data_IF_126467357516
#
_entry.id   IF_126467357516
#
_cell.length_a   1.000
_cell.length_b   1.000
_cell.length_c   1.000
_cell.angle_alpha   90.00
_cell.angle_beta   90.00
_cell.angle_gamma   90.00
#
_symmetry.space_group_name_H-M   'P 1'
#
loop_
_entity.id
_entity.type
_entity.pdbx_description
1 polymer ?
#
# COMPACT_ATOMS: atom_id res chain seq x y z
N UNK A 1 16.65 0.91 1.85
CA UNK A 1 16.33 1.92 1.10
C UNK A 1 16.74 3.57 1.07
N UNK A 2 17.40 3.86 2.49
CA UNK A 2 17.80 5.28 2.51
C UNK A 2 19.49 5.43 1.91
N UNK A 3 20.07 4.18 2.18
CA UNK A 3 21.55 4.05 1.45
C UNK A 3 21.16 4.21 -0.14
N UNK A 4 19.98 3.34 -0.53
CA UNK A 4 20.15 3.20 -2.16
C UNK A 4 19.64 4.58 -2.60
N UNK A 5 18.73 5.44 -1.83
CA UNK A 5 18.61 7.23 -2.41
C UNK A 5 20.00 7.77 -2.48
N UNK A 6 20.62 7.73 -1.35
CA UNK A 6 22.43 8.19 -1.67
C UNK A 6 23.21 7.88 -2.51
N UNK A 7 22.98 6.37 -2.77
CA UNK A 7 23.67 6.07 -4.50
C UNK A 7 22.89 6.25 -5.39
N UNK A 8 22.16 6.72 -5.33
CA UNK A 8 21.30 6.67 -6.29
C UNK A 8 21.39 8.53 -6.27
N UNK A 9 21.28 9.64 -5.55
CA UNK A 9 21.83 10.58 -5.82
C UNK A 9 23.65 11.44 -6.41
N UNK A 10 24.03 10.12 -6.20
CA UNK A 10 25.64 9.98 -6.56
C UNK A 10 25.92 9.37 -7.66
N UNK A 11 24.86 8.76 -8.38
CA UNK A 11 25.18 8.06 -9.78
C UNK A 11 25.64 6.87 -9.19
N UNK A 12 25.64 6.14 -8.41
CA UNK A 12 26.36 4.88 -7.56
C UNK A 12 25.75 3.93 -7.87
N UNK A 13 24.07 4.02 -8.29
CA UNK A 13 23.16 2.94 -7.91
C UNK A 13 22.76 2.44 -9.98
N UNK A 14 22.77 1.33 -10.30
CA UNK A 14 21.84 0.71 -11.51
C UNK A 14 19.91 1.38 -10.97
N UNK A 15 19.41 1.97 -12.39
CA UNK A 15 18.28 2.45 -12.40
C UNK A 15 17.32 1.20 -12.53
N UNK A 16 17.83 -0.17 -13.16
CA UNK A 16 16.72 -1.26 -12.25
C UNK A 16 16.96 -1.60 -11.43
N UNK A 17 18.19 -1.73 -10.58
CA UNK A 17 18.06 -2.62 -9.09
C UNK A 17 17.64 -1.33 -8.45
N UNK A 18 17.18 -0.37 -8.82
CA UNK A 18 16.36 0.88 -7.42
C UNK A 18 14.65 0.63 -8.25
N UNK A 19 14.04 0.71 -9.63
CA UNK A 19 13.14 0.52 -10.00
C UNK A 19 12.33 -1.18 -9.36
N UNK A 20 13.42 -2.25 -8.92
CA UNK A 20 12.61 -3.18 -8.30
C UNK A 20 12.62 -2.71 -6.19
N UNK A 21 13.84 -2.49 -6.09
CA UNK A 21 13.74 -1.85 -5.14
C UNK A 21 12.18 -1.02 -4.41
N UNK A 22 12.38 -0.04 -5.09
CA UNK A 22 11.57 1.00 -4.91
C UNK A 22 9.78 0.36 -5.07
N UNK A 23 9.81 -0.71 -5.44
CA UNK A 23 8.31 -1.42 -5.77
C UNK A 23 8.16 -2.35 -4.76
N UNK A 24 9.28 -3.04 -4.25
CA UNK A 24 8.91 -3.90 -3.20
C UNK A 24 9.02 -3.19 -1.77
N UNK A 25 9.18 -1.66 -1.68
CA UNK A 25 9.09 -0.72 -0.57
C UNK A 25 7.26 -0.36 -0.55
N UNK A 26 7.07 -0.76 -1.81
CA UNK A 26 5.55 0.06 -1.66
C UNK A 26 5.52 1.35 -2.83
N UNK A 27 6.67 1.57 -3.20
CA UNK A 27 6.79 2.97 -3.82
C UNK A 27 6.42 2.92 -5.60
N UNK A 28 5.55 3.31 -5.96
CA UNK A 28 5.56 3.56 -7.45
C UNK A 28 5.60 5.11 -8.40
N UNK A 29 5.78 5.31 -9.24
CA UNK A 29 6.16 5.94 -10.18
C UNK A 29 4.36 6.94 -9.71
N UNK A 30 4.22 8.31 -10.10
CA UNK A 30 2.40 8.95 -10.31
C UNK A 30 1.60 8.06 -11.29
N UNK A 31 0.75 7.11 -11.24
CA UNK A 31 0.07 6.96 -11.85
C UNK A 31 -1.30 6.78 -11.97
N UNK A 32 -2.46 7.11 -11.30
CA UNK A 32 -3.61 7.01 -11.23
C UNK A 32 -3.98 8.19 -10.87
N UNK A 33 -3.66 9.09 -10.32
CA UNK A 33 -4.21 10.41 -9.70
C UNK A 33 -3.56 12.01 -10.30
N UNK A 34 -4.02 12.14 -10.98
CA UNK A 34 -4.04 13.21 -12.34
C UNK A 34 -3.94 15.09 -11.34
N UNK A 35 -3.94 14.77 -10.31
CA UNK A 35 -4.10 16.11 -9.27
C UNK A 35 -4.91 16.82 -9.36
N UNK A 36 -6.23 16.19 -9.78
CA UNK A 36 -7.41 17.00 -9.97
C UNK A 36 -8.70 16.30 -8.87
N UNK A 37 -9.44 17.17 -8.56
CA UNK A 37 -10.57 16.46 -7.92
C UNK A 37 -11.78 17.45 -8.26
N UNK A 38 -12.85 16.79 -8.14
CA UNK A 38 -14.14 17.05 -8.32
C UNK A 38 -15.22 17.60 -7.12
N UNK A 39 -15.50 18.32 -6.88
CA UNK A 39 -16.42 19.17 -5.59
C UNK A 39 -17.97 18.64 -5.98
N UNK A 40 -18.48 18.02 -6.72
CA UNK A 40 -19.93 17.85 -7.04
C UNK A 40 -19.85 19.36 -8.06
N UNK A 41 -19.74 20.36 -8.22
CA UNK A 41 -19.46 21.69 -9.23
C UNK A 41 -18.82 21.88 -10.21
N UNK A 42 -17.70 21.27 -9.64
CA UNK A 42 -16.32 21.66 -10.67
C UNK A 42 -15.28 20.92 -10.60
N UNK A 43 -14.40 20.95 -11.36
CA UNK A 43 -12.75 20.22 -11.07
C UNK A 43 -12.24 21.28 -11.09
N UNK A 44 -10.83 21.03 -9.81
CA UNK A 44 -10.29 21.55 -9.13
C UNK A 44 -8.71 21.17 -9.15
N UNK A 45 -7.91 21.76 -9.41
CA UNK A 45 -6.23 20.79 -9.27
C UNK A 45 -6.40 21.25 -7.29
N UNK A 46 -5.48 19.90 -7.29
CA UNK A 46 -4.71 20.11 -6.19
C UNK A 46 -4.19 21.12 -5.67
N UNK A 47 -4.19 21.79 -4.38
CA UNK A 47 -3.25 22.68 -3.98
C UNK A 47 -1.93 22.49 -2.85
N UNK A 48 -1.26 21.84 -3.00
CA UNK A 48 -0.38 21.00 -2.11
C UNK A 48 0.17 21.69 -1.31
N UNK A 49 0.46 21.03 -0.18
CA UNK A 49 0.71 22.21 1.67
C UNK A 49 2.61 22.09 0.83
N UNK A 50 3.53 21.70 0.59
CA UNK A 50 4.16 21.68 -0.25
C UNK A 50 4.43 22.19 -1.73
N UNK A 51 5.00 23.95 -2.01
CA UNK A 51 5.23 24.25 -2.53
C UNK A 51 5.43 24.17 -4.55
N UNK A 52 5.57 22.85 -4.38
CA UNK A 52 6.10 22.20 -5.91
C UNK A 52 5.42 20.51 -5.53
N UNK A 53 5.21 19.84 -6.75
CA UNK A 53 5.16 18.73 -7.06
C UNK A 53 6.26 17.85 -7.67
N UNK A 54 6.84 19.05 -7.43
CA UNK A 54 8.45 18.71 -8.06
C UNK A 54 9.38 18.89 -7.38
N UNK A 55 10.65 18.44 -6.98
CA UNK A 55 12.04 18.76 -6.34
C UNK A 55 12.94 19.50 -7.73
N UNK A 56 13.67 20.40 -6.74
CA UNK A 56 14.77 20.73 -7.38
C UNK A 56 15.72 19.64 -7.93
N UNK A 57 16.87 20.35 -8.89
CA UNK A 57 18.04 19.49 -9.46
C UNK A 57 18.43 18.41 -8.06
N UNK A 58 18.52 18.89 -7.27
CA UNK A 58 19.40 18.51 -6.17
C UNK A 58 18.80 17.16 -5.48
N UNK A 59 17.25 16.60 -5.76
CA UNK A 59 16.73 15.55 -5.07
C UNK A 59 17.28 14.07 -6.16
N UNK A 60 16.83 12.83 -5.48
CA UNK A 60 16.66 11.94 -6.11
C UNK A 60 15.88 11.70 -7.00
N UNK A 61 15.05 12.10 -6.98
CA UNK A 61 13.82 12.25 -8.11
C UNK A 61 12.99 13.16 -8.17
N UNK A 62 12.67 14.20 -9.30
CA UNK A 62 12.05 15.15 -9.54
C UNK A 62 10.48 15.57 -9.38
N UNK A 63 9.98 13.99 -10.04
CA UNK A 63 8.69 13.72 -9.70
C UNK A 63 8.65 13.47 -8.81
N UNK A 64 6.50 13.67 -8.41
CA UNK A 64 6.52 12.48 -7.14
C UNK A 64 5.37 10.93 -7.52
N UNK A 65 5.87 10.51 -6.49
CA UNK A 65 5.08 9.03 -6.98
C UNK A 65 3.94 8.66 -5.55
N UNK A 66 3.21 7.51 -5.78
CA UNK A 66 2.30 6.82 -4.89
C UNK A 66 3.61 6.17 -3.99
N UNK A 67 2.83 5.76 -2.98
CA UNK A 67 3.05 5.26 -1.41
C UNK A 67 1.55 4.04 -1.42
N UNK A 68 2.31 2.52 -1.69
CA UNK A 68 1.17 1.99 -1.07
C UNK A 68 1.00 1.16 0.56
N UNK A 69 0.30 1.15 0.72
CA UNK A 69 0.18 0.85 2.28
C UNK A 69 -0.14 -0.40 2.98
N UNK A 70 0.17 -1.16 2.94
CA UNK A 70 -0.15 -3.23 3.36
C UNK A 70 -0.99 -2.92 4.14
N UNK A 71 -2.52 -3.39 4.49
CA UNK A 71 -3.20 -3.20 5.61
C UNK A 71 -4.35 -4.77 5.38
N UNK A 72 -3.39 -5.47 5.91
CA UNK A 72 -3.87 -7.01 6.28
C UNK A 72 -5.50 -6.85 6.21
N UNK A 73 -6.24 -7.92 5.57
CA UNK A 73 -7.57 -7.88 5.54
C UNK A 73 -8.12 -6.75 5.74
N UNK A 74 -7.73 -5.79 5.78
CA UNK A 74 -8.33 -3.84 5.70
C UNK A 74 -8.27 -3.55 7.20
N UNK A 75 -7.70 -4.48 7.71
CA UNK A 75 -8.14 -4.11 9.13
C UNK A 75 -7.14 -2.96 9.69
N UNK A 76 -7.54 -2.21 10.57
CA UNK A 76 -7.03 -0.64 11.04
C UNK A 76 -7.39 -0.23 12.34
N UNK A 77 -6.35 -0.18 13.21
CA UNK A 77 -6.50 0.49 14.83
C UNK A 77 -7.00 1.95 14.71
N UNK A 78 -7.58 2.98 15.58
CA UNK A 78 -7.60 4.22 15.56
C UNK A 78 -6.50 4.89 15.50
N UNK A 79 -5.07 4.50 16.30
CA UNK A 79 -4.16 4.74 16.16
C UNK A 79 -3.74 4.67 15.47
N UNK A 80 -3.54 3.56 14.06
CA UNK A 80 -3.26 3.83 12.98
C UNK A 80 -3.68 3.97 12.08
N UNK A 81 -5.10 4.63 12.17
CA UNK A 81 -6.01 5.54 11.22
C UNK A 81 -5.71 6.82 11.12
N UNK A 82 -5.01 7.32 12.80
CA UNK A 82 -4.53 8.54 12.96
C UNK A 82 -3.20 8.97 12.47
N UNK A 83 -2.54 7.99 12.58
CA UNK A 83 -0.98 8.07 12.17
C UNK A 83 -1.10 8.47 10.45
N UNK A 84 -2.07 7.31 9.54
CA UNK A 84 -1.98 7.50 8.42
C UNK A 84 -2.44 8.62 7.94
N UNK A 85 -3.66 9.35 8.80
CA UNK A 85 -4.75 10.28 8.64
C UNK A 85 -3.28 11.78 8.49
N UNK A 86 -2.50 12.04 9.56
CA UNK A 86 -0.87 12.76 9.91
C UNK A 86 0.08 12.92 8.43
N UNK A 87 -0.13 11.36 8.15
CA UNK A 87 1.08 11.19 7.24
C UNK A 87 0.24 11.55 5.64
N UNK A 88 -1.25 11.60 5.59
CA UNK A 88 -2.11 12.08 3.94
C UNK A 88 -1.80 13.56 3.85
N UNK A 89 -1.53 14.12 5.37
CA UNK A 89 -1.55 15.51 5.01
C UNK A 89 -0.30 16.23 5.14
N UNK A 90 0.88 16.01 5.65
CA UNK A 90 2.22 16.26 5.58
C UNK A 90 2.69 16.10 4.65
N UNK A 91 2.75 14.61 4.10
CA UNK A 91 3.22 14.19 2.48
C UNK A 91 2.94 14.63 1.35
N UNK A 92 1.46 13.99 1.47
CA UNK A 92 0.46 14.22 0.20
C UNK A 92 -0.56 15.08 -0.05
N UNK A 93 -1.86 14.66 -0.70
CA UNK A 93 -2.81 15.61 -0.82
C UNK A 93 -4.04 15.74 0.34
N UNK A 94 -3.73 15.47 1.70
CA UNK A 94 -4.64 15.40 3.18
C UNK A 94 -5.86 13.98 2.15
N UNK A 95 -5.59 13.18 1.22
CA UNK A 95 -6.34 11.85 0.91
C UNK A 95 -5.87 10.86 0.63
N UNK A 96 -6.69 9.79 1.73
CA UNK A 96 -6.01 8.81 1.78
C UNK A 96 -6.81 7.64 1.03
N UNK A 97 -6.26 7.15 -0.09
CA UNK A 97 -7.31 6.56 -0.87
C UNK A 97 -7.20 4.90 -0.64
N UNK A 98 -8.39 4.33 -0.44
CA UNK A 98 -8.86 3.25 -0.20
C UNK A 98 -8.52 2.28 -1.30
N UNK A 99 -7.78 1.03 -1.34
CA UNK A 99 -7.93 0.23 -2.99
C UNK A 99 -8.49 -0.80 -2.82
N UNK A 100 -9.30 -1.37 -4.02
CA UNK A 100 -9.74 -2.53 -3.81
C UNK A 100 -9.69 -4.32 -3.48
N UNK A 101 -8.37 -3.80 -2.75
CA UNK A 101 -7.46 -4.64 -2.10
C UNK A 101 -7.39 -4.11 -0.85
N UNK A 102 -8.03 -3.59 -0.37
CA UNK A 102 -7.87 -3.26 1.16
C UNK A 102 -6.92 -2.64 1.94
N UNK A 103 -5.37 -2.42 0.86
CA UNK A 103 -4.56 -1.03 0.94
C UNK A 103 -5.28 0.13 1.18
N UNK A 104 -3.81 0.99 1.50
CA UNK A 104 -4.07 2.39 1.66
C UNK A 104 -3.07 2.61 0.60
N UNK A 105 -3.56 4.03 -0.61
CA UNK A 105 -2.36 4.22 -0.84
C UNK A 105 -2.46 6.42 -0.99
N UNK A 106 -0.97 7.13 -0.42
CA UNK A 106 -0.90 8.15 -0.42
C UNK A 106 -0.16 8.92 -2.14
N UNK A 107 -0.81 9.60 -2.49
CA UNK A 107 -0.29 10.10 -4.53
C UNK A 107 0.42 11.23 -3.72
N UNK A 108 1.48 11.70 -4.66
CA UNK A 108 2.11 12.72 -4.59
C UNK A 108 3.30 12.96 -3.69
N UNK A 109 3.31 11.77 -3.32
CA UNK A 109 4.87 11.77 -2.40
C UNK A 109 5.98 11.35 -3.05
N UNK A 110 7.33 12.71 -2.31
CA UNK A 110 8.18 12.90 -2.72
C UNK A 110 9.11 11.31 -2.46
N UNK A 111 10.31 10.91 -3.19
CA UNK A 111 10.58 10.01 -2.73
C UNK A 111 11.58 9.87 -1.48
N UNK A 112 12.38 10.91 -1.43
CA UNK A 112 12.90 11.66 -0.37
C UNK A 112 12.15 11.40 0.78
N UNK A 113 11.42 11.53 0.86
CA UNK A 113 10.04 11.38 2.09
C UNK A 113 10.10 10.22 2.63
N UNK A 114 10.11 9.41 1.60
CA UNK A 114 9.28 7.60 1.79
C UNK A 114 10.38 6.88 3.14
N UNK A 115 11.24 6.80 3.16
CA UNK A 115 12.52 6.79 5.02
C UNK A 115 11.40 7.05 5.64
N UNK A 116 11.20 8.42 6.13
CA UNK A 116 10.23 8.84 7.30
C UNK A 116 9.08 7.81 7.28
N UNK A 117 8.19 8.00 6.01
CA UNK A 117 6.72 7.87 6.04
C UNK A 117 6.92 6.34 6.76
N UNK A 118 7.58 5.54 5.60
CA UNK A 118 8.11 4.23 6.71
C UNK A 118 7.99 3.74 7.78
N UNK A 119 9.16 4.89 8.28
CA UNK A 119 9.50 4.88 9.31
C UNK A 119 8.15 4.94 10.88
N UNK A 120 7.22 6.13 10.52
CA UNK A 120 6.32 6.59 10.75
C UNK A 120 5.22 5.28 11.15
N UNK A 121 5.07 4.83 10.01
CA UNK A 121 3.96 3.85 9.41
C UNK A 121 4.68 1.99 10.70
N UNK A 122 5.92 2.17 10.45
CA UNK A 122 6.43 0.93 10.95
C UNK A 122 6.07 1.24 12.21
N UNK A 123 6.56 2.29 13.23
CA UNK A 123 6.08 2.57 14.55
C UNK A 123 4.85 2.23 15.07
N UNK A 124 3.41 2.06 14.54
CA UNK A 124 2.20 1.77 14.45
C UNK A 124 2.07 0.18 14.22
N UNK A 125 3.26 -0.88 13.51
CA UNK A 125 3.35 -1.77 13.41
C UNK A 125 2.06 -2.07 11.54
N UNK A 126 2.24 -1.14 11.27
CA UNK A 126 2.19 -0.62 9.49
C UNK A 126 3.67 -1.29 8.69
N UNK A 127 3.05 -1.54 7.27
CA UNK A 127 3.82 -1.92 6.34
C UNK A 127 3.68 -1.24 4.90
N UNK A 128 4.64 -0.80 4.40
CA UNK A 128 4.53 -0.66 3.12
C UNK A 128 5.15 -1.76 1.93
N UNK A 129 5.83 -2.72 2.71
CA UNK A 129 6.70 -3.71 2.35
C UNK A 129 6.24 -5.11 1.70
N UNK A 130 6.78 -5.24 0.45
CA UNK A 130 5.32 -6.32 -0.40
C UNK A 130 4.37 -5.56 -0.66
N UNK A 131 4.16 -4.07 -0.66
CA UNK A 131 2.56 -4.12 -1.20
C UNK A 131 2.52 -3.30 -2.72
N UNK A 132 3.89 -3.77 -3.35
CA UNK A 132 3.93 -3.67 -5.24
C UNK A 132 5.18 -4.85 -5.58
N UNK A 133 5.47 -4.92 -6.50
CA UNK A 133 6.16 -5.52 -7.11
C UNK A 133 5.49 -7.13 -7.75
N UNK A 134 6.32 -7.94 -7.82
CA UNK A 134 5.96 -9.25 -8.05
C UNK A 134 6.04 -10.27 -6.72
N UNK A 135 5.51 -9.87 -5.95
CA UNK A 135 5.75 -10.36 -4.28
C UNK A 135 3.64 -10.92 -4.33
N UNK A 136 4.18 -11.74 -2.84
CA UNK A 136 2.33 -11.42 -2.44
C UNK A 136 1.58 -10.33 -2.08
N UNK A 137 0.80 -9.86 -2.58
CA UNK A 137 0.50 -8.82 -2.61
C UNK A 137 -0.41 -9.07 -1.02
N UNK A 138 -1.21 -8.00 -0.78
CA UNK A 138 -2.14 -7.71 0.59
C UNK A 138 -3.08 -8.75 0.13
N UNK A 139 -3.12 -9.79 1.64
CA UNK A 139 -4.22 -10.77 2.44
C UNK A 139 -5.54 -10.10 2.41
N UNK A 140 -6.58 -10.43 1.58
CA UNK A 140 -7.41 -9.66 1.74
C UNK A 140 -8.74 -10.40 2.39
N UNK A 141 -10.15 -9.81 3.26
CA UNK A 141 -10.88 -10.72 4.20
C UNK A 141 -12.16 -10.23 3.48
N UNK A 142 -13.55 -10.70 4.01
CA UNK A 142 -14.79 -10.27 4.32
C UNK A 142 -14.34 -9.09 4.91
N UNK A 143 -14.99 -7.77 4.19
CA UNK A 143 -15.03 -6.86 5.09
C UNK A 143 -15.66 -6.76 6.41
N UNK A 144 -16.37 -7.32 6.83
CA UNK A 144 -17.10 -7.33 7.78
C UNK A 144 -17.19 -8.80 8.54
N UNK A 145 -15.77 -9.64 8.59
CA UNK A 145 -15.20 -10.79 9.02
C UNK A 145 -15.36 -10.23 10.69
N UNK A 146 -16.19 -11.37 11.72
CA UNK A 146 -16.04 -11.40 12.75
C UNK A 146 -17.54 -10.58 13.12
N UNK A 147 -18.13 -10.27 12.46
CA UNK A 147 -19.80 -9.51 12.50
C UNK A 147 -20.78 -10.00 11.79
N UNK A 148 -20.45 -10.63 10.58
CA UNK A 148 -21.22 -11.06 9.61
C UNK A 148 -22.39 -12.34 10.29
N UNK A 149 -22.98 -12.30 10.38
CA UNK A 149 -24.47 -13.39 10.66
C UNK A 149 -24.79 -14.12 10.07
N UNK A 150 -24.09 -14.07 8.40
CA UNK A 150 -24.02 -15.43 7.82
C UNK A 150 -22.06 -15.80 7.74
N UNK A 151 -21.52 -15.57 8.37
CA UNK A 151 -20.28 -16.20 8.12
C UNK A 151 -20.34 -17.63 9.03
N UNK A 152 -19.75 -18.55 8.55
CA UNK A 152 -19.34 -19.86 9.54
C UNK A 152 -18.22 -19.76 10.51
N UNK A 153 -17.25 -18.95 10.44
CA UNK A 153 -16.28 -18.74 11.56
C UNK A 153 -15.71 -16.97 11.23
N UNK A 154 -15.23 -16.65 11.97
CA UNK A 154 -14.28 -15.76 11.51
C UNK A 154 -12.69 -16.03 11.31
N UNK A 155 -12.50 -15.36 9.94
CA UNK A 155 -11.78 -15.89 9.16
C UNK A 155 -10.73 -14.80 9.16
N UNK A 156 -10.63 -13.27 10.18
CA UNK A 156 -9.45 -12.14 10.24
C UNK A 156 -7.82 -12.96 10.58
N UNK A 157 -8.36 -13.98 11.84
CA UNK A 157 -6.63 -14.32 12.64
C UNK A 157 -5.93 -15.39 11.10
N UNK A 158 -6.95 -15.76 10.77
CA UNK A 158 -6.36 -17.07 8.97
C UNK A 158 -5.69 -15.81 8.30
N UNK A 159 -6.30 -14.73 8.15
CA UNK A 159 -5.94 -13.83 7.23
C UNK A 159 -4.89 -12.79 7.56
N UNK A 160 -4.57 -12.76 8.65
CA UNK A 160 -3.32 -12.24 9.29
C UNK A 160 -2.16 -12.93 9.40
N UNK A 161 -2.58 -14.37 10.19
CA UNK A 161 -1.27 -15.20 10.23
C UNK A 161 -0.67 -15.64 8.85
N UNK A 162 -1.04 -15.85 7.69
CA UNK A 162 -0.74 -15.42 6.57
C UNK A 162 -0.08 -14.69 6.41
N UNK A 163 -0.52 -13.56 6.60
CA UNK A 163 -0.04 -12.26 6.07
C UNK A 163 1.45 -12.35 6.43
N UNK A 164 1.24 -12.29 8.35
CA UNK A 164 2.55 -12.22 8.70
C UNK A 164 3.82 -13.62 8.28
N UNK A 165 3.03 -14.76 8.08
CA UNK A 165 4.12 -15.84 7.75
C UNK A 165 4.61 -15.42 5.97
N UNK A 166 3.83 -14.84 5.40
CA UNK A 166 4.35 -14.39 4.00
C UNK A 166 5.20 -13.22 4.02
N UNK A 167 4.83 -12.12 4.14
CA UNK A 167 5.76 -10.94 4.39
C UNK A 167 6.93 -11.11 5.08
N UNK A 168 8.23 -11.09 3.72
CA UNK A 168 9.13 -11.35 3.80
C UNK A 168 9.83 -12.66 3.43
N UNK A 169 9.13 -13.24 3.58
CA UNK A 169 9.52 -15.46 3.17
C UNK A 169 9.87 -15.20 1.85
N UNK A 170 11.72 -15.78 2.04
CA UNK A 170 12.59 -15.79 0.83
C UNK A 170 11.53 -16.27 -0.57
N UNK A 171 10.69 -17.24 -0.47
CA UNK A 171 10.14 -17.91 -1.20
C UNK A 171 9.09 -17.23 -2.06
N UNK A 172 8.56 -15.88 -0.94
CA UNK A 172 7.53 -15.17 -1.62
C UNK A 172 7.99 -13.87 -1.97
N UNK A 173 9.31 -13.83 -2.64
CA UNK A 173 10.00 -12.05 -3.19
C UNK A 173 9.94 -12.25 -4.90
N UNK A 174 9.77 -13.21 -5.65
CA UNK A 174 9.37 -13.20 -7.20
C UNK A 174 8.93 -14.17 -7.66
N UNK A 175 7.17 -13.96 -7.53
CA UNK A 175 6.44 -14.54 -8.33
C UNK A 175 6.72 -14.81 -9.88
N UNK A 176 7.79 -13.73 -10.80
CA UNK A 176 6.93 -13.70 -11.92
C UNK A 176 6.10 -12.71 -12.17
N UNK A 177 4.85 -12.93 -11.23
CA UNK A 177 3.94 -11.54 -11.50
C UNK A 177 2.92 -11.50 -10.22
N UNK A 178 2.37 -10.93 -10.00
CA UNK A 178 1.62 -10.28 -8.71
C UNK A 178 0.63 -11.85 -8.27
N UNK A 179 0.87 -11.80 -6.87
CA UNK A 179 0.06 -13.30 -6.31
C UNK A 179 -0.48 -12.48 -5.01
N UNK A 180 -1.96 -12.94 -5.36
CA UNK A 180 -3.18 -12.64 -4.42
C UNK A 180 -4.01 -13.62 -3.83
N UNK A 181 -4.32 -13.34 -2.29
CA UNK A 181 -4.60 -14.27 -1.70
C UNK A 181 -6.14 -13.66 -1.47
N UNK A 182 -6.92 -14.32 -1.06
CA UNK A 182 -8.06 -13.95 -0.11
C UNK A 182 -9.12 -15.16 0.51
N UNK A 183 -9.63 -14.37 1.82
CA UNK A 183 -10.26 -15.18 2.69
C UNK A 183 -11.73 -14.55 2.74
N UNK A 184 -13.19 -15.71 2.48
CA UNK A 184 -14.71 -15.50 3.13
C UNK A 184 -14.52 -16.58 4.16
N UNK A 185 -15.38 -15.59 5.31
CA UNK A 185 -15.91 -16.44 6.22
C UNK A 185 -17.01 -17.17 6.00
N UNK A 186 -17.82 -16.48 4.88
CA UNK A 186 -19.16 -17.52 4.28
C UNK A 186 -19.24 -18.83 3.35
N UNK A 187 -19.80 -19.35 3.54
CA UNK A 187 -19.56 -20.55 2.52
C UNK A 187 -21.17 -20.21 1.37
N UNK A 188 -22.00 -20.23 1.48
CA UNK A 188 -23.03 -20.03 0.87
C UNK A 188 -23.01 -18.55 0.24
N UNK A 189 -22.37 -17.61 0.38
CA UNK A 189 -22.19 -17.12 -0.57
C UNK A 189 -21.01 -15.91 -0.21
N UNK A 190 -20.10 -16.45 -0.97
CA UNK A 190 -18.55 -15.72 -0.97
C UNK A 190 -18.37 -14.62 -1.55
N UNK A 191 -17.46 -14.30 -0.19
CA UNK A 191 -17.17 -12.69 -0.52
C UNK A 191 -15.85 -12.08 -0.84
N UNK A 192 -15.51 -11.01 -0.69
CA UNK A 192 -13.79 -10.47 -0.91
C UNK A 192 -13.12 -11.12 -2.44
N UNK A 193 -14.05 -11.37 -3.30
CA UNK A 193 -13.65 -11.61 -4.39
C UNK A 193 -12.78 -12.91 -4.69
N UNK A 194 -13.17 -14.09 -3.65
CA UNK A 194 -12.28 -14.99 -3.61
C UNK A 194 -11.74 -16.61 -4.41
N UNK A 195 -12.98 -16.10 -5.40
CA UNK A 195 -13.50 -17.16 -6.63
C UNK A 195 -12.38 -16.38 -7.67
N UNK A 196 -11.82 -14.74 -7.53
CA UNK A 196 -11.07 -14.51 -8.64
C UNK A 196 -9.20 -14.29 -8.43
N UNK A 197 -9.27 -14.73 -7.12
CA UNK A 197 -7.89 -14.82 -6.79
C UNK A 197 -6.87 -15.95 -6.89
N UNK A 198 -5.50 -15.70 -7.52
CA UNK A 198 -4.63 -16.74 -7.10
C UNK A 198 -5.09 -17.99 -6.07
N UNK A 199 -4.95 -17.70 -4.94
CA UNK A 199 -5.58 -18.03 -4.02
C UNK A 199 -6.70 -17.57 -3.11
N UNK A 200 -7.79 -18.64 -3.05
CA UNK A 200 -9.28 -18.23 -2.34
C UNK A 200 -9.43 -19.52 -1.41
N UNK A 201 -9.50 -18.91 -0.06
CA UNK A 201 -10.49 -19.73 1.21
C UNK A 201 -11.55 -18.88 1.39
N UNK A 202 -12.40 -20.33 1.50
CA UNK A 202 -13.99 -20.33 1.98
C UNK A 202 -13.62 -21.08 3.54
N UNK A 203 -14.30 -20.27 4.33
CA UNK A 203 -14.89 -21.27 5.76
C UNK A 203 -15.98 -21.89 5.82
N UNK A 204 -16.05 -23.23 6.39
CA UNK A 204 -16.82 -24.17 5.40
C UNK A 204 -16.97 -24.81 7.26
#
# INVERSE_FOLDING_TARGET
FETQLELRQQDKLDEKVFAETRLRRGVYGQRYDNGQRHDGVAVRAIEFPSSSLTKGPDTAWDAPGMQRIKIPFGGVTPEQLEVLADLAEEYSDGILHVTTRQDFQLHFIHIEDTPDLMRRLGAVGITSREACGNTVRNITACPIAGVCRDETFDVTPYSLAMADFLLGHPDAQDFGRKFKVAFSGCAGKACALVNMHDLGFIAR
#
